data_IF_991655949125
#
_entry.id   IF_991655949125
#
_cell.length_a   1.000
_cell.length_b   1.000
_cell.length_c   1.000
_cell.angle_alpha   90.00
_cell.angle_beta   90.00
_cell.angle_gamma   90.00
#
_symmetry.space_group_name_H-M   'P 1'
#
loop_
_entity.id
_entity.type
_entity.pdbx_description
1 polymer ?
#
# COMPACT_ATOMS: atom_id res chain seq x y z
N UNK A 1 34.84 0.67 19.18
CA UNK A 1 33.73 0.51 18.06
C UNK A 1 33.44 1.83 17.92
N UNK A 2 33.27 2.93 17.30
CA UNK A 2 32.17 4.00 17.49
C UNK A 2 31.03 3.63 17.16
N UNK A 3 30.04 3.79 18.00
CA UNK A 3 28.40 3.55 17.98
C UNK A 3 27.52 4.92 17.95
N UNK A 4 27.24 4.31 17.31
CA UNK A 4 25.91 6.24 16.82
C UNK A 4 24.79 5.54 16.91
N UNK A 5 23.74 6.22 17.56
CA UNK A 5 22.53 6.38 18.06
C UNK A 5 22.11 7.75 17.24
N UNK A 6 20.34 7.06 17.04
CA UNK A 6 19.68 8.06 16.00
C UNK A 6 18.99 8.97 17.40
N UNK A 7 18.76 9.97 17.76
CA UNK A 7 18.55 10.59 18.94
C UNK A 7 17.57 11.75 18.49
N UNK A 8 16.73 12.10 19.06
CA UNK A 8 15.41 12.78 18.61
C UNK A 8 15.04 14.19 20.16
N UNK A 9 15.40 15.50 19.84
CA UNK A 9 15.29 16.36 20.52
C UNK A 9 13.47 16.44 20.54
N UNK A 10 13.14 15.96 21.67
CA UNK A 10 11.52 16.09 21.69
C UNK A 10 10.92 17.47 22.08
N UNK A 11 11.30 18.29 22.19
CA UNK A 11 10.66 20.20 22.28
C UNK A 11 10.60 20.55 20.72
N UNK A 12 11.76 20.14 20.23
CA UNK A 12 12.00 20.52 18.84
C UNK A 12 11.54 19.76 17.17
N UNK A 13 11.45 18.45 18.02
CA UNK A 13 11.58 17.44 16.86
C UNK A 13 12.20 16.70 15.72
N UNK A 14 13.54 18.06 15.95
CA UNK A 14 15.03 17.69 15.14
C UNK A 14 15.51 16.19 15.88
N UNK A 15 15.82 15.41 14.41
CA UNK A 15 16.86 14.07 14.76
C UNK A 15 17.86 14.59 14.35
N UNK A 16 18.94 14.45 15.23
CA UNK A 16 20.64 13.75 14.50
C UNK A 16 21.27 12.67 15.25
N UNK A 17 22.73 12.21 14.81
CA UNK A 17 23.31 11.42 15.30
C UNK A 17 24.74 11.92 16.26
N UNK A 18 23.98 10.59 17.28
CA UNK A 18 25.16 10.54 18.61
C UNK A 18 26.04 9.36 18.40
N UNK A 19 27.47 10.21 18.38
CA UNK A 19 28.57 9.38 18.15
C UNK A 19 29.02 9.03 19.66
N UNK A 20 30.13 7.79 20.21
CA UNK A 20 29.79 7.47 20.74
C UNK A 20 31.38 6.41 20.60
N UNK A 21 32.85 6.21 21.66
CA UNK A 21 33.79 5.95 20.78
C UNK A 21 33.73 4.19 21.39
N UNK A 22 32.68 3.40 22.33
CA UNK A 22 32.37 2.49 22.50
C UNK A 22 30.91 2.20 22.82
N UNK A 23 30.53 1.06 23.41
CA UNK A 23 29.58 1.04 23.88
C UNK A 23 29.12 0.63 25.58
N UNK A 24 30.60 0.77 26.24
CA UNK A 24 30.46 1.17 27.63
C UNK A 24 30.34 2.61 27.61
N UNK A 25 30.91 3.61 26.64
CA UNK A 25 30.19 4.84 26.83
C UNK A 25 29.08 5.28 26.74
N UNK A 26 28.34 4.76 25.46
CA UNK A 26 27.13 4.54 25.40
C UNK A 26 25.88 4.30 26.53
N UNK A 27 26.34 3.45 26.95
CA UNK A 27 25.69 2.42 28.62
C UNK A 27 25.58 4.11 29.25
N UNK A 28 26.67 4.11 29.62
CA UNK A 28 26.88 5.43 30.47
C UNK A 28 25.71 6.87 30.18
N UNK A 29 26.01 6.95 28.95
CA UNK A 29 24.95 8.09 28.41
C UNK A 29 23.81 7.87 28.42
N UNK A 30 23.39 6.55 27.95
CA UNK A 30 22.08 6.32 28.63
C UNK A 30 21.21 6.19 29.93
N UNK A 31 22.54 6.13 30.74
CA UNK A 31 21.87 6.18 32.27
C UNK A 31 21.46 7.91 32.25
N UNK A 32 22.59 8.33 32.23
CA UNK A 32 22.88 9.58 32.19
C UNK A 32 22.01 10.61 31.02
N UNK A 33 20.93 10.41 30.12
CA UNK A 33 20.52 10.65 29.09
C UNK A 33 20.12 12.32 29.55
N UNK A 34 20.40 12.83 28.71
CA UNK A 34 20.13 14.58 28.98
C UNK A 34 18.36 14.84 28.71
N UNK A 35 18.00 15.68 29.44
CA UNK A 35 16.16 15.93 29.31
C UNK A 35 15.91 15.97 28.15
N UNK A 36 14.69 16.04 27.95
CA UNK A 36 14.29 15.83 26.61
C UNK A 36 14.61 15.42 25.05
N UNK A 37 15.70 14.40 25.28
CA UNK A 37 16.28 14.26 24.31
C UNK A 37 15.41 12.53 24.10
N UNK A 38 14.88 11.80 23.10
CA UNK A 38 14.56 10.67 22.91
C UNK A 38 15.54 9.34 21.94
N UNK A 39 15.79 8.25 22.67
CA UNK A 39 16.44 7.34 21.60
C UNK A 39 15.54 6.99 20.69
N UNK A 40 15.88 6.50 19.12
CA UNK A 40 15.10 6.47 18.56
C UNK A 40 15.58 4.94 18.30
N UNK A 41 17.21 4.77 18.24
CA UNK A 41 17.21 3.46 18.44
C UNK A 41 18.84 3.43 17.50
N UNK A 42 19.59 2.48 17.32
CA UNK A 42 21.23 2.71 16.43
C UNK A 42 20.59 3.20 15.06
N UNK A 43 21.45 3.80 14.77
CA UNK A 43 21.74 4.42 13.44
C UNK A 43 21.60 3.51 12.06
N UNK A 44 22.26 2.62 12.50
CA UNK A 44 22.03 1.17 11.71
C UNK A 44 22.03 0.10 12.46
N UNK A 45 20.92 -1.13 11.61
CA UNK A 45 20.35 -2.22 12.25
C UNK A 45 21.17 -3.36 12.60
N UNK A 46 22.23 -3.15 12.35
CA UNK A 46 23.12 -4.40 12.45
C UNK A 46 24.89 -3.99 13.59
N UNK A 47 24.60 -2.85 13.78
CA UNK A 47 25.91 -1.95 14.43
C UNK A 47 25.73 -2.91 16.06
N UNK A 48 25.11 -3.45 16.48
CA UNK A 48 25.36 -4.51 17.97
C UNK A 48 24.95 -5.78 17.52
N UNK A 49 25.59 -6.56 18.55
CA UNK A 49 25.33 -7.80 19.02
C UNK A 49 24.09 -7.84 19.83
N UNK A 50 22.98 -8.73 20.01
CA UNK A 50 21.83 -8.70 20.65
C UNK A 50 22.21 -9.06 22.22
N UNK A 51 23.18 -9.13 22.47
CA UNK A 51 23.33 -8.86 24.03
C UNK A 51 23.61 -7.69 24.14
N UNK A 52 24.52 -6.92 23.43
CA UNK A 52 24.81 -5.33 23.49
C UNK A 52 23.26 -4.52 23.22
N UNK A 53 22.71 -5.19 22.49
CA UNK A 53 21.32 -4.58 22.85
C UNK A 53 20.39 -4.35 23.71
N UNK A 54 20.04 -5.77 24.28
CA UNK A 54 19.72 -6.08 25.64
C UNK A 54 20.73 -4.79 27.07
N UNK A 55 21.56 -4.86 26.79
CA UNK A 55 22.36 -3.98 27.49
C UNK A 55 22.22 -2.66 27.44
N UNK A 56 21.97 -2.38 26.68
CA UNK A 56 21.38 -0.82 26.10
C UNK A 56 20.24 -0.10 26.15
N UNK A 57 18.98 -0.89 26.07
CA UNK A 57 17.84 -1.12 26.08
C UNK A 57 17.22 -0.93 27.92
N UNK A 58 17.93 -1.88 28.98
CA UNK A 58 18.30 -2.09 29.96
C UNK A 58 18.93 -0.69 30.41
N UNK A 59 20.23 -0.01 30.37
CA UNK A 59 20.77 0.98 30.71
C UNK A 59 19.78 2.28 30.21
N UNK A 60 18.63 2.32 29.21
CA UNK A 60 17.89 3.40 28.92
C UNK A 60 17.41 4.31 29.71
N UNK A 61 17.48 5.83 30.30
CA UNK A 61 16.28 6.16 31.30
C UNK A 61 15.46 6.14 30.98
N UNK A 62 14.25 5.97 32.18
CA UNK A 62 13.11 6.60 31.52
C UNK A 62 12.71 7.79 31.35
N UNK A 63 11.95 8.23 30.56
CA UNK A 63 11.05 9.44 30.29
C UNK A 63 10.37 9.79 31.59
N UNK A 64 11.01 11.28 31.82
CA UNK A 64 10.26 11.97 33.06
C UNK A 64 8.83 11.92 32.94
N UNK A 65 8.08 12.57 33.65
CA UNK A 65 6.66 13.37 33.11
C UNK A 65 6.50 14.02 32.24
N UNK A 66 7.31 15.27 32.14
CA UNK A 66 7.90 16.47 31.70
C UNK A 66 8.14 15.68 30.41
N UNK A 67 9.00 15.44 30.20
CA UNK A 67 9.40 14.73 28.85
C UNK A 67 8.50 14.06 28.40
N UNK A 68 7.48 12.80 29.08
CA UNK A 68 6.64 12.46 28.42
C UNK A 68 5.02 13.27 28.39
N UNK A 69 5.21 14.23 28.37
CA UNK A 69 3.79 15.26 28.28
C UNK A 69 4.25 15.96 27.05
N UNK A 70 5.65 15.93 26.99
CA UNK A 70 6.26 16.71 25.89
C UNK A 70 6.42 15.67 24.16
N UNK A 71 6.65 14.36 24.49
CA UNK A 71 6.17 13.71 23.50
C UNK A 71 5.11 13.01 23.22
N UNK A 72 3.86 13.19 24.00
CA UNK A 72 2.70 13.16 23.95
C UNK A 72 2.03 14.53 22.88
N UNK A 73 2.66 15.79 23.01
CA UNK A 73 2.14 17.09 22.28
C UNK A 73 2.98 16.80 21.01
N UNK A 74 4.20 16.22 20.98
CA UNK A 74 4.77 15.88 19.54
C UNK A 74 4.36 14.89 18.95
N UNK A 75 3.63 13.63 19.50
CA UNK A 75 2.99 13.05 19.22
C UNK A 75 1.61 13.58 18.12
N UNK A 76 0.78 13.90 19.16
CA UNK A 76 -0.64 14.99 18.63
C UNK A 76 0.01 15.45 17.54
N UNK A 77 0.86 16.25 17.77
CA UNK A 77 1.43 17.31 16.31
C UNK A 77 1.40 16.60 14.55
N UNK A 78 2.08 15.57 14.97
CA UNK A 78 2.85 14.53 14.03
C UNK A 78 1.03 13.83 13.58
N UNK A 79 0.61 13.19 14.19
CA UNK A 79 -1.31 12.77 13.98
C UNK A 79 -1.82 13.62 13.36
N UNK A 80 -1.52 15.25 13.79
CA UNK A 80 -2.60 16.18 13.27
C UNK A 80 -2.06 16.26 11.82
N UNK A 81 -0.56 16.10 11.55
CA UNK A 81 -0.32 16.85 10.30
C UNK A 81 -0.41 15.45 9.25
N UNK A 82 -0.12 14.71 9.27
CA UNK A 82 -0.16 13.21 9.01
C UNK A 82 -1.85 12.70 8.31
N UNK A 83 -3.04 13.47 9.41
CA UNK A 83 -4.37 13.16 8.63
C UNK A 83 -4.20 14.35 8.11
N UNK A 84 -4.14 16.26 7.95
CA UNK A 84 -3.77 16.66 7.02
C UNK A 84 -3.42 16.19 5.71
N UNK A 85 -2.32 16.24 5.68
CA UNK A 85 -1.61 15.11 4.61
C UNK A 85 -2.74 13.99 3.46
N UNK A 86 -3.20 12.95 4.73
CA UNK A 86 -4.00 12.01 3.95
C UNK A 86 -5.57 13.10 3.47
N UNK A 87 -6.13 13.83 4.19
CA UNK A 87 -7.24 14.72 3.89
C UNK A 87 -6.87 15.14 2.35
N UNK A 88 -5.78 16.08 2.19
CA UNK A 88 -4.91 16.59 0.88
C UNK A 88 -4.69 15.64 -0.08
N UNK A 89 -4.19 14.55 0.15
CA UNK A 89 -4.35 13.19 -0.85
C UNK A 89 -5.61 13.26 -0.98
N UNK A 90 -6.65 12.38 -0.11
CA UNK A 90 -7.33 12.26 -0.77
C UNK A 90 -8.49 13.35 -1.48
N UNK A 91 -8.01 14.79 -1.23
CA UNK A 91 -8.81 15.90 -2.11
C UNK A 91 -7.85 15.64 -3.54
N UNK A 92 -7.29 15.38 -3.90
CA UNK A 92 -6.66 15.26 -4.89
C UNK A 92 -6.69 14.43 -5.88
N UNK A 93 -7.06 13.05 -4.80
CA UNK A 93 -7.99 11.97 -5.53
C UNK A 93 -8.94 11.97 -6.07
N UNK A 94 -9.72 12.98 -5.25
CA UNK A 94 -11.13 13.22 -6.04
C UNK A 94 -11.12 14.05 -6.99
N UNK A 95 -10.21 15.33 -6.91
CA UNK A 95 -10.40 15.71 -8.07
C UNK A 95 -10.03 15.29 -9.55
N UNK A 96 -8.81 14.19 -9.52
CA UNK A 96 -8.37 13.53 -10.45
C UNK A 96 -9.55 12.58 -11.32
N UNK A 97 -10.00 12.18 -9.69
CA UNK A 97 -11.91 11.03 -10.46
C UNK A 97 -12.54 11.92 -10.98
N UNK A 98 -12.89 13.14 -10.56
CA UNK A 98 -13.74 13.95 -11.07
C UNK A 98 -13.25 14.61 -12.91
N UNK A 99 -12.27 14.94 -12.90
CA UNK A 99 -11.53 14.97 -14.28
C UNK A 99 -11.43 13.98 -15.26
N UNK A 100 -10.99 13.17 -14.82
CA UNK A 100 -10.94 11.46 -15.66
C UNK A 100 -12.67 11.10 -16.02
N UNK A 101 -13.65 11.39 -15.14
CA UNK A 101 -14.95 11.65 -15.78
C UNK A 101 -15.96 12.31 -16.64
N UNK A 102 -15.30 13.82 -16.13
CA UNK A 102 -15.17 14.09 -17.15
C UNK A 102 -14.99 14.20 -18.42
N UNK A 103 -13.74 13.97 -18.43
CA UNK A 103 -13.04 13.29 -19.83
C UNK A 103 -13.78 12.27 -20.66
N UNK A 104 -13.85 11.18 -19.65
CA UNK A 104 -14.70 10.04 -19.69
C UNK A 104 -16.27 10.38 -20.79
N UNK A 105 -17.07 11.31 -20.22
CA UNK A 105 -18.21 12.21 -20.48
C UNK A 105 -18.08 12.11 -22.19
N UNK A 106 -16.95 12.80 -22.66
CA UNK A 106 -16.60 13.23 -24.21
C UNK A 106 -16.16 12.00 -24.81
N UNK A 107 -15.34 11.08 -24.25
CA UNK A 107 -14.46 10.17 -24.80
C UNK A 107 -16.00 9.15 -25.88
N UNK A 108 -15.38 8.36 -26.83
CA UNK A 108 -15.90 7.10 -27.78
C UNK A 108 -16.67 6.52 -26.08
N UNK A 109 -18.10 6.13 -26.51
CA UNK A 109 -18.71 5.09 -25.39
C UNK A 109 -18.53 3.76 -26.10
N UNK A 110 -17.88 3.60 -27.31
CA UNK A 110 -17.80 2.06 -27.64
C UNK A 110 -15.96 1.91 -27.03
N UNK A 111 -15.51 2.76 -26.55
CA UNK A 111 -14.16 2.62 -26.46
C UNK A 111 -13.79 1.32 -25.28
N UNK A 112 -12.61 0.82 -25.09
CA UNK A 112 -12.31 -0.39 -24.11
C UNK A 112 -12.58 0.03 -23.31
N UNK A 113 -13.77 -0.75 -22.04
CA UNK A 113 -13.79 -0.53 -20.69
C UNK A 113 -12.63 -1.55 -19.57
N UNK A 114 -12.83 -1.06 -18.52
CA UNK A 114 -11.73 -2.51 -17.54
C UNK A 114 -13.13 -3.05 -16.75
N UNK A 115 -12.86 -4.07 -17.20
CA UNK A 115 -14.00 -5.44 -16.16
C UNK A 115 -13.34 -5.90 -15.82
N UNK A 116 -13.93 -5.81 -14.07
CA UNK A 116 -13.29 -7.03 -12.77
C UNK A 116 -14.53 -8.01 -13.11
N UNK A 117 -13.93 -9.42 -13.24
CA UNK A 117 -14.36 -10.57 -12.68
C UNK A 117 -14.38 -10.94 -11.58
N UNK A 118 -15.33 -11.37 -10.66
CA UNK A 118 -14.92 -12.40 -9.61
C UNK A 118 -16.02 -13.51 -9.58
N UNK A 119 -15.36 -14.91 -9.05
CA UNK A 119 -16.11 -16.47 -9.08
C UNK A 119 -17.24 -16.03 -8.29
N UNK A 120 -18.57 -16.43 -8.77
CA UNK A 120 -20.25 -16.23 -7.63
C UNK A 120 -20.40 -14.65 -7.83
N UNK A 121 -19.53 -13.62 -7.99
CA UNK A 121 -20.30 -12.50 -8.26
C UNK A 121 -20.25 -11.87 -9.68
N UNK A 122 -19.91 -12.63 -10.34
CA UNK A 122 -19.81 -11.85 -12.45
C UNK A 122 -18.88 -10.96 -12.24
N UNK A 123 -19.50 -10.51 -13.49
CA UNK A 123 -18.36 -9.23 -13.82
C UNK A 123 -18.95 -7.33 -13.12
N UNK A 124 -18.56 -6.57 -13.28
CA UNK A 124 -18.50 -5.55 -12.85
C UNK A 124 -17.63 -4.22 -13.36
N UNK A 125 -17.73 -3.16 -13.58
CA UNK A 125 -16.83 -2.02 -14.03
C UNK A 125 -16.28 -1.92 -13.23
N UNK A 126 -14.36 -1.82 -13.46
CA UNK A 126 -13.57 -1.47 -12.52
C UNK A 126 -13.05 -0.40 -12.67
N UNK A 127 -13.38 0.88 -14.08
CA UNK A 127 -12.70 1.68 -13.64
C UNK A 127 -13.67 3.02 -13.01
N UNK A 128 -13.65 3.63 -11.75
CA UNK A 128 -14.74 4.63 -11.24
C UNK A 128 -15.07 5.45 -11.71
N UNK A 129 -14.07 5.60 -12.50
CA UNK A 129 -14.50 7.27 -13.76
C UNK A 129 -14.87 6.61 -14.90
N UNK A 130 -15.74 5.88 -14.60
CA UNK A 130 -16.61 5.19 -16.15
C UNK A 130 -17.73 4.49 -15.04
N UNK A 131 -19.14 5.15 -15.98
CA UNK A 131 -20.13 5.08 -15.11
C UNK A 131 -21.34 4.23 -16.64
N UNK A 132 -20.05 3.41 -17.43
CA UNK A 132 -20.60 2.17 -18.45
C UNK A 132 -20.91 1.40 -17.61
N UNK A 133 -22.47 0.81 -18.07
CA UNK A 133 -22.93 -0.68 -17.40
C UNK A 133 -21.70 -1.73 -18.62
N UNK A 134 -21.65 -2.63 -17.98
CA UNK A 134 -21.04 -4.22 -18.70
C UNK A 134 -22.10 -4.55 -19.60
N UNK A 135 -21.79 -4.48 -21.08
CA UNK A 135 -22.74 -5.45 -21.72
C UNK A 135 -22.70 -6.50 -22.17
N UNK A 136 -24.29 -7.13 -22.13
CA UNK A 136 -24.07 -8.61 -22.11
C UNK A 136 -22.79 -9.42 -22.93
N UNK A 137 -22.68 -9.22 -24.23
CA UNK A 137 -21.31 -9.14 -25.07
C UNK A 137 -20.31 -9.37 -24.52
N UNK A 138 -19.74 -8.31 -23.70
CA UNK A 138 -18.43 -8.34 -22.78
C UNK A 138 -18.68 -9.06 -21.73
N UNK A 139 -19.65 -9.35 -20.76
CA UNK A 139 -20.10 -10.44 -20.23
C UNK A 139 -19.72 -12.27 -20.73
N UNK A 140 -20.88 -11.95 -21.39
CA UNK A 140 -20.23 -13.51 -22.19
C UNK A 140 -18.55 -13.53 -22.78
N UNK A 141 -18.20 -12.84 -23.31
CA UNK A 141 -17.20 -13.04 -23.73
C UNK A 141 -15.65 -12.91 -22.79
N UNK A 142 -15.86 -12.01 -21.41
CA UNK A 142 -14.77 -12.40 -20.08
C UNK A 142 -15.22 -13.42 -19.40
N UNK A 143 -16.71 -14.09 -19.85
CA UNK A 143 -16.86 -15.09 -18.93
C UNK A 143 -16.26 -16.50 -19.97
N UNK A 144 -16.07 -16.74 -21.35
CA UNK A 144 -15.26 -17.12 -21.75
C UNK A 144 -13.76 -17.44 -21.77
N UNK A 145 -13.11 -15.96 -21.81
CA UNK A 145 -12.28 -15.75 -21.39
C UNK A 145 -11.48 -16.41 -19.93
N UNK A 146 -12.53 -16.10 -19.44
CA UNK A 146 -12.13 -16.76 -17.50
C UNK A 146 -11.95 -18.26 -17.68
N UNK A 147 -13.31 -18.93 -18.70
CA UNK A 147 -13.39 -20.69 -18.66
C UNK A 147 -12.08 -21.17 -18.98
N UNK A 148 -11.81 -20.52 -20.25
CA UNK A 148 -10.13 -21.10 -20.94
C UNK A 148 -9.24 -20.92 -20.05
N UNK A 149 -9.09 -19.75 -19.26
CA UNK A 149 -7.65 -19.87 -18.15
C UNK A 149 -7.97 -20.84 -17.28
N UNK A 150 -9.14 -21.10 -16.91
CA UNK A 150 -9.57 -22.01 -15.39
C UNK A 150 -9.01 -23.80 -15.98
N UNK A 151 -9.30 -23.52 -17.45
CA UNK A 151 -8.20 -25.10 -17.97
C UNK A 151 -6.85 -25.01 -18.24
N UNK A 152 -6.38 -23.96 -17.90
CA UNK A 152 -4.96 -23.94 -17.79
C UNK A 152 -4.43 -23.95 -16.52
N UNK A 153 -5.13 -23.62 -15.27
CA UNK A 153 -5.03 -23.70 -14.25
C UNK A 153 -5.10 -25.34 -13.58
N UNK A 154 -6.27 -25.79 -14.34
CA UNK A 154 -6.76 -27.04 -13.37
C UNK A 154 -6.63 -28.03 -13.07
N UNK A 155 -5.23 -28.60 -13.76
CA UNK A 155 -4.53 -29.62 -13.71
C UNK A 155 -3.17 -29.33 -12.71
N UNK A 156 -3.37 -28.21 -12.00
CA UNK A 156 -2.54 -27.80 -10.90
C UNK A 156 -3.24 -27.80 -10.05
N UNK A 157 -4.66 -28.21 -9.71
CA UNK A 157 -5.55 -28.35 -8.32
C UNK A 157 -5.94 -26.63 -8.36
N UNK A 158 -6.02 -26.05 -9.28
CA UNK A 158 -6.53 -24.46 -8.92
C UNK A 158 -7.32 -23.81 -9.71
N UNK A 159 -8.25 -23.29 -9.79
CA UNK A 159 -9.25 -22.21 -10.42
C UNK A 159 -8.86 -20.93 -10.12
N UNK A 160 -9.76 -20.34 -10.69
CA UNK A 160 -9.53 -18.81 -11.39
C UNK A 160 -10.87 -17.88 -10.44
N UNK A 161 -10.15 -17.41 -9.34
CA UNK A 161 -11.18 -16.75 -8.43
C UNK A 161 -11.44 -15.27 -8.80
N UNK A 162 -10.45 -14.57 -9.31
CA UNK A 162 -11.18 -13.06 -10.17
C UNK A 162 -10.08 -12.43 -11.38
N UNK A 163 -10.12 -11.97 -12.09
CA UNK A 163 -10.11 -11.38 -13.01
C UNK A 163 -9.75 -10.13 -13.42
N UNK A 164 -9.18 -9.04 -13.95
CA UNK A 164 -9.27 -8.28 -14.44
C UNK A 164 -8.82 -8.10 -16.22
N UNK A 165 -10.01 -7.68 -16.83
CA UNK A 165 -9.75 -7.74 -18.24
C UNK A 165 -9.98 -6.20 -18.76
N UNK A 166 -9.99 -6.26 -20.14
CA UNK A 166 -9.78 -4.61 -20.73
C UNK A 166 -10.86 -5.65 -21.92
N UNK A 167 -11.93 -4.99 -21.87
CA UNK A 167 -12.91 -5.54 -23.05
C UNK A 167 -13.51 -4.20 -24.17
N UNK A 168 -13.56 -4.84 -25.12
CA UNK A 168 -14.94 -3.92 -25.97
C UNK A 168 -16.68 -3.75 -25.23
N UNK A 169 -17.24 -2.73 -25.09
CA UNK A 169 -18.54 -2.77 -25.22
C UNK A 169 -19.32 -3.06 -25.95
N UNK A 170 -19.25 -2.29 -26.75
CA UNK A 170 -19.90 -2.39 -28.19
C UNK A 170 -18.93 -3.42 -29.27
N UNK A 171 -19.41 -2.45 -30.63
CA UNK A 171 -18.24 -3.43 -31.97
C UNK A 171 -17.37 -3.17 -31.73
N UNK A 172 -16.49 -4.54 -31.98
CA UNK A 172 -15.25 -4.50 -31.91
C UNK A 172 -14.33 -4.03 -33.25
N UNK A 173 -13.23 -3.18 -33.14
CA UNK A 173 -12.64 -2.03 -34.30
C UNK A 173 -12.23 -3.81 -35.30
N UNK A 174 -12.53 -3.54 -36.59
CA UNK A 174 -12.26 -4.70 -37.37
C UNK A 174 -12.93 -5.60 -37.78
N UNK A 175 -14.01 -5.83 -36.50
CA UNK A 175 -15.31 -6.72 -36.48
C UNK A 175 -14.91 -8.25 -36.03
N UNK A 176 -14.02 -8.69 -35.59
CA UNK A 176 -13.36 -9.93 -35.27
C UNK A 176 -14.23 -9.86 -33.66
N UNK A 177 -15.11 -10.75 -33.52
CA UNK A 177 -15.60 -10.91 -32.09
C UNK A 177 -14.55 -11.64 -31.08
N UNK A 178 -13.55 -12.45 -31.76
CA UNK A 178 -12.46 -13.06 -31.09
C UNK A 178 -11.61 -12.07 -30.07
N UNK A 179 -11.57 -10.38 -31.02
CA UNK A 179 -10.73 -9.65 -30.08
C UNK A 179 -11.16 -8.64 -29.52
N UNK A 180 -12.58 -9.01 -29.06
CA UNK A 180 -12.96 -8.32 -27.78
C UNK A 180 -13.03 -8.16 -26.44
N UNK A 181 -12.47 -9.47 -25.73
CA UNK A 181 -11.63 -9.04 -24.64
C UNK A 181 -9.90 -8.74 -25.09
N UNK A 182 -9.26 -7.72 -24.86
CA UNK A 182 -8.11 -7.37 -25.16
C UNK A 182 -7.05 -8.23 -24.45
N UNK A 183 -5.62 -8.18 -25.47
CA UNK A 183 -4.54 -9.12 -24.80
C UNK A 183 -4.02 -8.13 -23.37
N UNK A 184 -3.70 -8.97 -22.33
CA UNK A 184 -2.82 -8.51 -21.60
C UNK A 184 -3.60 -8.54 -20.20
N UNK A 185 -5.12 -9.29 -20.21
CA UNK A 185 -5.75 -9.32 -19.41
C UNK A 185 -5.23 -10.16 -17.85
N UNK A 186 -5.36 -9.89 -16.71
CA UNK A 186 -5.01 -10.49 -15.63
C UNK A 186 -5.47 -11.48 -14.56
N UNK A 187 -5.66 -12.43 -14.28
CA UNK A 187 -6.34 -13.10 -13.23
C UNK A 187 -5.51 -13.58 -12.08
N UNK A 188 -6.16 -13.96 -10.87
CA UNK A 188 -5.32 -14.85 -9.78
C UNK A 188 -6.00 -16.16 -9.96
N UNK A 189 -5.28 -17.23 -9.72
CA UNK A 189 -5.70 -18.66 -9.36
C UNK A 189 -5.26 -18.85 -7.99
N UNK A 190 -6.32 -19.83 -7.37
CA UNK A 190 -6.16 -20.36 -5.85
C UNK A 190 -6.22 -21.75 -5.75
N UNK A 191 -5.71 -22.10 -4.61
CA UNK A 191 -5.67 -23.64 -4.76
C UNK A 191 -7.00 -24.28 -4.16
N UNK A 192 -7.57 -25.07 -4.98
CA UNK A 192 -8.84 -26.17 -4.14
C UNK A 192 -9.65 -26.27 -5.32
N UNK A 193 -10.85 -26.60 -4.87
CA UNK A 193 -11.92 -26.48 -6.19
C UNK A 193 -12.38 -25.21 -5.70
N UNK A 194 -13.60 -25.01 -7.26
CA UNK A 194 -14.31 -23.71 -6.92
C UNK A 194 -15.38 -23.72 -6.32
N UNK A 195 -15.63 -22.85 -5.29
CA UNK A 195 -16.71 -22.80 -4.47
C UNK A 195 -18.35 -22.95 -5.78
N UNK A 196 -19.60 -23.77 -5.30
CA UNK A 196 -20.25 -23.93 -6.13
C UNK A 196 -21.49 -22.71 -6.10
#
# INVERSE_FOLDING_TARGET
MAVQLKIRDIQTGQAQLAEFDSVEDTLTWLAARPRFIEVLGPAQRSSFSVEDEQRLRAAMRPLDADEKAAQARQDERDAAAMREQADQEQARAREELAAMREHNRHADPNRVMQVAWERGKGCRNADPADDREVSAAAVTAVEAWVAERDTWVHPRGQYVADAMVEVWPGPVPGGDEADRVERGGQFNAVLGDPPE
#
